data_IF_091472139488
#
_entry.id   IF_091472139488
#
_cell.length_a   1.000
_cell.length_b   1.000
_cell.length_c   1.000
_cell.angle_alpha   90.00
_cell.angle_beta   90.00
_cell.angle_gamma   90.00
#
_symmetry.space_group_name_H-M   'P 1'
#
loop_
_entity.id
_entity.type
_entity.pdbx_description
1 polymer ?
#
# COMPACT_ATOMS: atom_id res chain seq x y z
N UNK A 1 -22.69 8.56 -13.99
CA UNK A 1 -22.27 7.41 -12.65
C UNK A 1 -21.01 6.98 -12.77
N UNK A 2 -20.33 7.75 -11.93
CA UNK A 2 -18.75 7.69 -11.67
C UNK A 2 -18.58 6.14 -10.51
N UNK A 3 -17.70 5.91 -10.87
CA UNK A 3 -17.49 3.87 -10.39
C UNK A 3 -16.57 4.42 -9.27
N UNK A 4 -16.86 3.52 -8.12
CA UNK A 4 -16.46 3.86 -6.73
C UNK A 4 -14.29 3.01 -7.57
N UNK A 5 -13.62 4.24 -6.32
CA UNK A 5 -12.31 4.33 -6.29
C UNK A 5 -11.97 3.31 -5.86
N UNK A 6 -10.45 2.60 -5.71
CA UNK A 6 -9.52 1.46 -5.01
C UNK A 6 -9.96 1.52 -3.42
N UNK A 7 -9.69 3.17 -3.45
CA UNK A 7 -10.09 3.51 -1.54
C UNK A 7 -11.35 3.30 -1.15
N UNK A 8 -12.46 3.67 -1.76
CA UNK A 8 -13.57 3.53 -1.30
C UNK A 8 -14.08 2.00 -1.20
N UNK A 9 -13.45 1.17 -2.27
CA UNK A 9 -13.76 -0.37 -2.45
C UNK A 9 -12.65 -0.88 -0.60
N UNK A 10 -11.95 -0.02 -0.39
CA UNK A 10 -10.95 -0.83 0.84
C UNK A 10 -11.80 -0.03 2.10
N UNK A 11 -12.34 0.85 1.95
CA UNK A 11 -12.20 1.59 3.23
C UNK A 11 -13.96 1.12 3.54
N UNK A 12 -14.72 0.39 2.87
CA UNK A 12 -15.84 -0.29 2.98
C UNK A 12 -15.68 -1.73 3.15
N UNK A 13 -14.68 -2.40 2.80
CA UNK A 13 -14.18 -3.27 3.54
C UNK A 13 -13.79 -3.66 4.79
N UNK A 14 -12.75 -2.18 4.98
CA UNK A 14 -12.46 -1.97 6.67
C UNK A 14 -13.71 -1.79 7.37
N UNK A 15 -14.62 -1.25 6.43
CA UNK A 15 -15.94 -1.46 7.86
C UNK A 15 -16.73 -2.28 8.18
N UNK A 16 -17.24 -3.03 6.69
CA UNK A 16 -17.62 -4.37 6.93
C UNK A 16 -16.88 -5.21 8.18
N UNK A 17 -15.97 -5.37 7.62
CA UNK A 17 -14.68 -6.49 7.74
C UNK A 17 -13.65 -6.33 8.25
N UNK A 18 -13.83 -5.49 9.71
CA UNK A 18 -12.10 -4.80 10.17
C UNK A 18 -11.35 -6.21 10.72
N UNK A 19 -12.30 -6.97 11.27
CA UNK A 19 -11.06 -7.40 11.87
C UNK A 19 -11.17 -9.13 11.17
N UNK A 20 -11.82 -9.42 10.09
CA UNK A 20 -11.10 -10.09 8.87
C UNK A 20 -9.82 -10.19 8.41
N UNK A 21 -9.04 -11.37 7.55
CA UNK A 21 -7.33 -11.08 6.94
C UNK A 21 -7.67 -10.43 6.23
N UNK A 22 -6.95 -9.09 5.58
CA UNK A 22 -6.92 -8.74 4.53
C UNK A 22 -5.62 -9.08 3.63
N UNK A 23 -4.41 -9.58 4.64
CA UNK A 23 -3.20 -9.89 3.99
C UNK A 23 -2.88 -11.22 5.06
N UNK A 24 -2.05 -11.99 4.18
CA UNK A 24 -1.01 -13.25 4.55
C UNK A 24 0.21 -13.38 4.09
N UNK A 25 1.37 -13.05 4.57
CA UNK A 25 2.79 -13.20 4.42
C UNK A 25 3.68 -13.83 5.30
N UNK A 26 3.85 -15.25 4.75
CA UNK A 26 5.37 -15.84 5.60
C UNK A 26 4.73 -15.88 7.13
N UNK A 27 4.00 -16.46 7.57
CA UNK A 27 4.05 -16.40 9.35
C UNK A 27 3.41 -15.38 9.91
N UNK A 28 3.25 -14.07 9.14
CA UNK A 28 1.73 -13.05 9.30
C UNK A 28 0.98 -12.90 8.91
N UNK A 29 0.29 -12.32 9.87
CA UNK A 29 -1.24 -12.08 9.03
C UNK A 29 -1.78 -10.82 9.38
N UNK A 30 -2.48 -9.75 8.86
CA UNK A 30 -3.19 -8.51 9.02
C UNK A 30 -4.52 -8.88 8.75
N UNK A 31 -5.17 -8.05 9.45
CA UNK A 31 -6.37 -7.61 9.54
C UNK A 31 -6.35 -6.45 8.37
N UNK A 32 -8.09 -6.19 8.13
CA UNK A 32 -8.02 -4.95 7.22
C UNK A 32 -7.81 -3.75 8.66
N UNK A 33 -8.40 -3.55 9.51
CA UNK A 33 -8.26 -2.41 10.76
C UNK A 33 -6.67 -2.59 10.87
N UNK A 34 -5.58 -3.10 11.45
CA UNK A 34 -4.12 -3.05 11.47
C UNK A 34 -3.70 -2.95 10.22
N UNK A 35 -4.26 -3.30 8.70
CA UNK A 35 -3.76 -2.81 7.52
C UNK A 35 -4.00 -1.28 7.39
N UNK A 36 -5.51 -1.00 7.72
CA UNK A 36 -5.80 0.44 7.63
C UNK A 36 -5.06 1.45 8.26
N UNK A 37 -4.87 0.96 9.53
CA UNK A 37 -3.75 2.14 10.81
C UNK A 37 -2.50 2.48 10.19
N UNK A 38 -2.10 1.00 9.81
CA UNK A 38 -0.53 1.17 9.40
C UNK A 38 -0.62 2.05 7.68
N UNK A 39 -1.40 2.19 6.67
CA UNK A 39 -1.61 3.17 6.10
C UNK A 39 -1.61 3.88 6.28
N UNK A 40 -2.58 4.31 7.34
CA UNK A 40 -3.35 5.60 7.51
C UNK A 40 -2.08 6.73 8.54
N UNK A 41 -0.97 5.56 8.83
CA UNK A 41 -0.35 6.22 9.77
C UNK A 41 0.97 6.77 8.56
N UNK A 42 1.49 5.82 7.92
CA UNK A 42 2.13 6.08 6.38
C UNK A 42 1.47 7.27 5.99
N UNK A 43 0.75 7.28 5.65
CA UNK A 43 0.07 8.60 4.67
C UNK A 43 0.01 9.81 5.26
N UNK A 44 -0.10 10.17 6.49
CA UNK A 44 -0.15 11.33 7.28
C UNK A 44 1.46 11.59 7.39
N UNK A 45 2.49 10.65 7.57
CA UNK A 45 4.59 10.89 7.18
C UNK A 45 4.40 11.34 5.85
N UNK A 46 3.55 10.61 5.01
CA UNK A 46 4.03 11.54 4.01
C UNK A 46 3.43 12.93 3.48
N UNK A 47 2.30 12.83 4.19
CA UNK A 47 1.32 14.05 3.44
C UNK A 47 2.13 15.25 4.53
N UNK A 48 2.74 15.33 5.98
CA UNK A 48 4.07 15.94 6.21
C UNK A 48 5.04 16.43 5.81
N UNK A 49 5.40 15.72 4.40
CA UNK A 49 6.27 15.80 3.84
C UNK A 49 6.19 16.59 2.45
N UNK A 50 4.79 17.02 2.39
CA UNK A 50 3.98 17.70 1.17
C UNK A 50 3.98 16.52 -0.06
N UNK A 51 3.69 15.24 0.04
CA UNK A 51 2.79 14.56 -0.69
C UNK A 51 1.52 14.86 -0.77
N UNK A 52 1.09 15.16 -1.70
CA UNK A 52 -0.70 14.91 -2.27
C UNK A 52 -0.73 14.60 -3.42
N UNK A 53 -2.13 15.29 -4.33
CA UNK A 53 -2.58 15.31 -5.28
C UNK A 53 -1.37 15.47 -6.26
N UNK A 54 -1.38 15.08 -7.77
CA UNK A 54 -0.09 15.27 -8.31
C UNK A 54 1.46 14.85 -8.52
N UNK A 55 1.70 14.61 -7.01
CA UNK A 55 2.49 13.62 -6.30
C UNK A 55 3.23 12.20 -6.77
N UNK A 56 3.82 11.69 -7.16
CA UNK A 56 4.58 10.46 -7.64
C UNK A 56 5.77 9.88 -6.37
N UNK A 57 5.05 9.24 -6.00
CA UNK A 57 5.98 8.35 -4.81
C UNK A 57 6.79 7.04 -5.42
N UNK A 58 8.08 7.18 -5.27
CA UNK A 58 8.64 5.90 -5.68
C UNK A 58 8.75 4.91 -3.77
N UNK A 59 7.84 3.29 -4.08
CA UNK A 59 7.87 2.56 -3.58
C UNK A 59 9.19 1.18 -3.71
N UNK A 60 10.27 1.42 -2.59
CA UNK A 60 11.45 0.35 -2.67
C UNK A 60 11.35 -0.57 -1.54
N UNK A 61 9.93 -1.23 -2.18
CA UNK A 61 9.72 -2.24 -0.84
C UNK A 61 9.84 -3.89 -1.28
N UNK A 62 10.25 -4.87 -0.57
CA UNK A 62 10.21 -6.18 -1.07
C UNK A 62 8.59 -6.69 -0.61
N UNK A 63 7.97 -7.76 -1.42
CA UNK A 63 6.90 -7.82 -1.51
C UNK A 63 6.37 -8.83 -0.51
N UNK A 64 5.44 -7.64 0.31
CA UNK A 64 5.07 -8.27 1.67
C UNK A 64 3.79 -7.32 2.04
N UNK A 65 3.47 -7.07 3.76
CA UNK A 65 2.67 -6.02 4.28
C UNK A 65 3.39 -4.81 3.81
N UNK A 66 4.12 -4.48 4.26
CA UNK A 66 4.72 -2.99 3.73
C UNK A 66 4.72 -2.63 2.22
N UNK A 67 4.72 -3.01 1.28
CA UNK A 67 4.63 -2.87 0.16
C UNK A 67 3.30 -2.54 0.10
N UNK A 68 2.47 -3.05 0.27
CA UNK A 68 0.75 -3.00 0.31
C UNK A 68 0.00 -1.94 1.29
N UNK A 69 0.47 -1.79 2.50
CA UNK A 69 0.82 -0.56 3.29
C UNK A 69 1.50 0.62 2.44
N UNK A 70 1.99 0.33 1.91
CA UNK A 70 3.00 1.72 1.24
C UNK A 70 1.87 1.87 -0.01
N UNK A 71 1.85 1.70 -0.52
CA UNK A 71 0.44 1.08 -1.47
C UNK A 71 -0.63 2.60 -1.44
N UNK A 72 -1.53 1.74 -0.19
CA UNK A 72 -2.55 2.26 0.40
C UNK A 72 -2.38 3.71 1.19
N UNK A 73 -1.06 4.12 1.44
CA UNK A 73 -0.75 4.91 1.98
C UNK A 73 -0.41 5.93 0.75
N UNK A 74 0.29 5.57 -0.14
CA UNK A 74 0.29 6.86 -1.26
C UNK A 74 -0.49 7.49 -1.93
N UNK A 75 -1.81 6.16 -1.84
CA UNK A 75 -3.42 6.57 -2.73
C UNK A 75 -4.10 7.27 -1.69
N UNK A 76 -4.16 7.22 -0.42
CA UNK A 76 -4.70 8.44 0.85
C UNK A 76 -4.62 9.21 0.78
N UNK A 77 -2.81 9.76 0.45
CA UNK A 77 -2.51 11.04 0.23
C UNK A 77 -2.93 12.01 -0.81
N UNK A 78 -3.65 11.36 -1.98
CA UNK A 78 -4.14 11.59 -3.41
C UNK A 78 -3.03 11.24 -4.38
N UNK A 79 -1.85 10.83 -4.43
CA UNK A 79 -0.42 10.83 -4.81
C UNK A 79 -0.73 9.78 -6.07
N UNK A 80 0.01 9.22 -6.63
CA UNK A 80 0.29 8.27 -7.52
C UNK A 80 1.37 6.88 -6.72
N UNK A 81 1.54 6.13 -6.87
CA UNK A 81 2.67 5.18 -6.71
C UNK A 81 3.29 4.73 -7.88
N UNK A 82 4.74 4.96 -7.96
CA UNK A 82 5.45 3.83 -8.54
C UNK A 82 6.21 2.56 -8.38
N UNK A 83 6.32 1.54 -8.40
CA UNK A 83 6.51 0.01 -8.23
C UNK A 83 8.20 0.14 -8.32
N UNK A 84 9.31 0.09 -7.69
CA UNK A 84 10.55 0.23 -8.03
C UNK A 84 11.06 -0.90 -7.69
N UNK A 85 10.90 -1.88 -8.61
CA UNK A 85 11.25 -3.52 -8.31
C UNK A 85 12.86 -3.34 -8.72
N UNK A 86 13.46 -3.82 -8.02
CA UNK A 86 15.10 -3.41 -8.60
C UNK A 86 14.92 -5.00 -9.97
N UNK A 87 15.11 -5.00 -11.36
CA UNK A 87 15.45 -5.95 -12.16
C UNK A 87 16.67 -6.57 -11.68
N UNK A 88 16.45 -8.13 -11.54
CA UNK A 88 17.46 -8.82 -11.49
C UNK A 88 18.95 -8.34 -12.83
N UNK A 89 19.89 -8.69 -11.68
CA UNK A 89 21.21 -8.26 -12.90
C UNK A 89 21.11 -9.36 -14.33
N UNK A 90 21.49 -8.71 -15.50
CA UNK A 90 20.61 -9.61 -16.83
C UNK A 90 21.99 -10.24 -16.42
N UNK A 91 22.16 -11.57 -16.22
CA UNK A 91 23.52 -12.97 -15.43
C UNK A 91 22.74 -13.76 -15.02
N UNK A 92 22.21 -13.61 -13.81
CA UNK A 92 21.54 -14.33 -12.69
C UNK A 92 20.89 -15.62 -13.29
N UNK A 93 21.64 -16.43 -14.32
CA UNK A 93 21.34 -17.86 -14.26
C UNK A 93 22.33 -18.62 -14.10
N UNK A 94 21.88 -19.58 -12.59
CA UNK A 94 22.80 -20.37 -11.68
C UNK A 94 23.63 -21.12 -11.98
N UNK A 95 25.02 -21.16 -11.06
CA UNK A 95 25.36 -22.15 -10.65
C UNK A 95 25.24 -22.13 -9.26
#
# INVERSE_FOLDING_TARGET
MTAPTLLDRFARQVADHPDAVALRHTGTSLTYRELDEWAGRLAARLAAKGTGPGSLVALAADRGPAAVAGVLAVLKTGAAYLDWTRRPPCGASGA
#
